data_IF_467470676166
#
_entry.id   IF_467470676166
#
_cell.length_a   1.000
_cell.length_b   1.000
_cell.length_c   1.000
_cell.angle_alpha   90.00
_cell.angle_beta   90.00
_cell.angle_gamma   90.00
#
_symmetry.space_group_name_H-M   'P 1'
#
loop_
_entity.id
_entity.type
_entity.pdbx_description
1 polymer ?
#
# COMPACT_ATOMS: atom_id res chain seq x y z
N UNK A 1 2.94 -4.65 59.50
CA UNK A 1 3.99 -4.22 58.63
C UNK A 1 3.18 -4.46 57.31
N UNK A 2 1.81 -3.77 57.21
CA UNK A 2 1.45 -3.70 55.67
C UNK A 2 0.56 -2.25 55.12
N UNK A 3 1.48 -1.30 55.50
CA UNK A 3 0.85 -0.05 54.79
C UNK A 3 1.72 0.32 53.51
N UNK A 4 2.55 -0.46 52.61
CA UNK A 4 2.94 -0.13 51.59
C UNK A 4 2.16 -0.28 50.11
N UNK A 5 1.01 -1.57 50.88
CA UNK A 5 0.50 -1.74 49.59
C UNK A 5 -0.55 -0.72 49.16
N UNK A 6 -1.16 -0.34 50.33
CA UNK A 6 -2.09 0.77 49.76
C UNK A 6 -1.85 2.07 48.95
N UNK A 7 -0.53 2.53 48.88
CA UNK A 7 -0.11 3.88 47.62
C UNK A 7 0.31 3.05 46.61
N UNK A 8 0.71 1.70 46.10
CA UNK A 8 0.77 1.13 44.85
C UNK A 8 -0.06 0.76 43.68
N UNK A 9 -1.67 0.48 44.88
CA UNK A 9 -2.80 0.51 43.73
C UNK A 9 -3.69 1.94 43.22
N UNK A 10 -3.14 2.74 43.31
CA UNK A 10 -3.63 4.87 42.75
C UNK A 10 -2.66 4.45 41.75
N UNK A 11 -1.41 3.80 41.67
CA UNK A 11 -0.55 4.54 40.99
C UNK A 11 -0.50 3.56 39.54
N UNK A 12 -0.72 2.70 40.13
CA UNK A 12 -1.09 1.58 38.68
C UNK A 12 -2.38 1.86 38.30
N UNK A 13 -3.33 2.88 38.05
CA UNK A 13 -4.57 3.37 38.06
C UNK A 13 -3.93 4.05 37.12
N UNK A 14 -3.63 5.15 37.29
CA UNK A 14 -2.73 6.42 36.84
C UNK A 14 -1.76 6.09 35.30
N UNK A 15 -1.40 4.84 35.49
CA UNK A 15 -0.56 4.43 34.42
C UNK A 15 -1.51 4.21 33.14
N UNK A 16 -2.35 3.18 33.55
CA UNK A 16 -3.69 2.50 32.65
C UNK A 16 -4.39 3.45 32.37
N UNK A 17 -4.28 4.77 32.84
CA UNK A 17 -5.72 6.08 32.09
C UNK A 17 -4.57 6.47 30.86
N UNK A 18 -2.88 6.28 30.47
CA UNK A 18 -2.81 7.30 29.74
C UNK A 18 -3.01 6.38 28.06
N UNK A 19 -3.35 5.36 28.38
CA UNK A 19 -3.80 4.75 27.32
C UNK A 19 -5.11 5.38 26.27
N UNK A 20 -5.88 5.46 27.35
CA UNK A 20 -7.23 5.84 27.32
C UNK A 20 -7.01 7.05 27.34
N UNK A 21 -6.54 8.05 27.50
CA UNK A 21 -6.84 9.71 26.96
C UNK A 21 -6.05 9.71 25.70
N UNK A 22 -5.31 8.39 25.20
CA UNK A 22 -4.46 8.99 23.81
C UNK A 22 -5.37 8.78 22.86
N UNK A 23 -5.95 7.64 22.67
CA UNK A 23 -7.22 7.38 21.96
C UNK A 23 -8.65 8.18 22.21
N UNK A 24 -8.99 9.06 22.95
CA UNK A 24 -10.12 10.25 23.39
C UNK A 24 -9.08 11.25 22.64
N UNK A 25 -8.05 11.47 22.21
CA UNK A 25 -7.71 12.53 22.08
C UNK A 25 -7.15 12.73 20.59
N UNK A 26 -7.62 11.48 19.86
CA UNK A 26 -7.23 11.45 18.13
C UNK A 26 -5.92 11.00 18.13
N UNK A 27 -4.84 11.57 19.52
CA UNK A 27 -3.68 10.91 18.62
C UNK A 27 -3.58 9.71 18.46
N UNK A 28 -3.38 8.98 16.69
CA UNK A 28 -3.29 8.05 16.59
C UNK A 28 -1.55 7.57 17.34
N UNK A 29 -1.80 6.34 17.71
CA UNK A 29 -0.80 5.37 18.52
C UNK A 29 0.21 5.50 17.14
N UNK A 30 2.17 5.81 17.61
CA UNK A 30 2.40 5.88 16.60
C UNK A 30 2.75 4.44 16.14
N UNK A 31 3.39 3.53 16.77
CA UNK A 31 3.03 1.94 16.42
C UNK A 31 1.97 1.60 15.53
N UNK A 32 0.63 2.02 15.77
CA UNK A 32 -0.69 1.90 14.67
C UNK A 32 -0.06 2.73 13.57
N UNK A 33 0.74 3.53 13.70
CA UNK A 33 0.66 4.56 12.67
C UNK A 33 1.77 3.72 11.53
N UNK A 34 2.54 3.02 12.12
CA UNK A 34 3.51 1.60 11.90
C UNK A 34 3.39 0.85 11.42
N UNK A 35 2.76 0.29 11.80
CA UNK A 35 1.64 -1.08 11.66
C UNK A 35 1.46 -0.81 10.14
N UNK A 36 0.17 0.19 10.14
CA UNK A 36 -0.80 0.60 9.04
C UNK A 36 0.35 0.64 7.47
N UNK A 37 1.47 1.30 7.76
CA UNK A 37 2.06 1.84 7.43
C UNK A 37 3.02 0.37 6.45
N UNK A 38 3.08 -0.45 7.60
CA UNK A 38 4.13 -1.88 7.27
C UNK A 38 3.19 -2.48 6.00
N UNK A 39 1.95 -2.68 6.81
CA UNK A 39 0.58 -3.29 5.81
C UNK A 39 0.33 -2.94 5.02
N UNK A 40 0.19 -1.84 4.43
CA UNK A 40 0.30 -0.86 3.15
C UNK A 40 1.32 -1.29 1.93
N UNK A 41 2.77 -1.45 3.10
CA UNK A 41 3.48 -1.31 1.87
C UNK A 41 3.69 -3.37 1.62
N UNK A 42 3.50 -4.09 2.20
CA UNK A 42 3.55 -5.91 2.20
C UNK A 42 2.52 -5.27 1.05
N UNK A 43 1.23 -5.05 1.17
CA UNK A 43 0.08 -5.17 -0.26
C UNK A 43 0.75 -4.60 -1.26
N UNK A 44 0.70 -3.89 -1.17
CA UNK A 44 1.75 -2.63 -2.49
C UNK A 44 2.61 -3.80 -3.64
N UNK A 45 3.54 -4.37 -2.64
CA UNK A 45 5.10 -5.18 -2.93
C UNK A 45 4.14 -6.63 -3.26
N UNK A 46 3.16 -6.94 -2.67
CA UNK A 46 2.56 -8.48 -2.95
C UNK A 46 2.00 -8.09 -4.41
N UNK A 47 0.83 -6.95 -4.63
CA UNK A 47 0.31 -6.67 -5.99
C UNK A 47 1.18 -6.39 -6.93
N UNK A 48 2.49 -5.66 -6.63
CA UNK A 48 3.63 -5.52 -7.69
C UNK A 48 3.99 -7.09 -8.39
N UNK A 49 4.24 -7.78 -7.24
CA UNK A 49 4.74 -9.32 -7.99
C UNK A 49 3.45 -10.12 -8.94
N UNK A 50 2.64 -9.99 -8.01
CA UNK A 50 0.96 -10.77 -8.62
C UNK A 50 1.23 -10.18 -10.09
N UNK A 51 1.22 -8.90 -10.03
CA UNK A 51 1.52 -8.26 -11.57
C UNK A 51 2.57 -8.57 -12.62
N UNK A 52 3.62 -9.15 -11.91
CA UNK A 52 4.88 -9.70 -12.81
C UNK A 52 5.74 -8.47 -13.17
N UNK A 53 6.01 -6.90 -12.22
CA UNK A 53 6.74 -6.23 -12.37
C UNK A 53 7.80 -6.37 -11.35
N UNK A 54 9.01 -6.16 -11.83
CA UNK A 54 10.34 -6.11 -11.35
C UNK A 54 9.97 -5.14 -10.11
N UNK A 55 10.79 -5.27 -9.09
CA UNK A 55 10.90 -4.74 -7.57
C UNK A 55 11.19 -3.36 -7.50
N UNK A 56 12.33 -2.94 -8.75
CA UNK A 56 12.57 -1.67 -9.14
C UNK A 56 11.98 -0.77 -9.78
N UNK A 57 10.90 -1.18 -10.21
CA UNK A 57 9.79 -0.40 -10.61
C UNK A 57 8.94 -0.11 -9.76
N UNK A 58 8.21 -1.11 -8.81
CA UNK A 58 7.44 -0.85 -7.70
C UNK A 58 8.13 0.88 -6.64
N UNK A 59 9.36 0.34 -6.62
CA UNK A 59 10.02 1.64 -5.64
C UNK A 59 9.70 3.03 -6.51
N UNK A 60 9.76 2.61 -8.12
CA UNK A 60 9.86 4.40 -8.89
C UNK A 60 8.33 4.52 -8.38
N UNK A 61 7.52 3.23 -8.51
CA UNK A 61 5.87 3.77 -8.80
C UNK A 61 5.76 4.68 -7.11
N UNK A 62 6.03 3.41 -6.31
CA UNK A 62 5.44 3.77 -4.83
C UNK A 62 6.53 4.64 -4.36
N UNK A 63 6.99 5.37 -4.40
CA UNK A 63 7.85 6.29 -3.89
C UNK A 63 7.74 6.22 -2.13
N UNK A 64 6.74 6.73 -2.15
CA UNK A 64 6.26 7.82 -0.46
C UNK A 64 5.98 6.37 0.00
N UNK A 65 6.33 5.06 -0.05
CA UNK A 65 6.00 4.14 0.72
C UNK A 65 7.37 3.49 1.27
N UNK A 66 7.40 3.02 2.57
CA UNK A 66 8.73 2.48 2.95
C UNK A 66 9.12 1.45 1.91
N UNK A 67 10.23 1.28 1.38
CA UNK A 67 10.74 0.29 0.66
C UNK A 67 10.96 -1.35 1.12
N UNK A 68 11.17 -1.28 2.45
CA UNK A 68 11.15 -2.60 3.75
C UNK A 68 10.25 -3.27 3.30
N UNK A 69 8.55 -3.19 3.80
CA UNK A 69 7.70 -3.62 3.61
C UNK A 69 7.54 -3.96 2.22
N UNK A 70 7.70 -2.69 1.09
CA UNK A 70 7.07 -3.45 -0.29
C UNK A 70 7.95 -4.83 -0.42
N UNK A 71 9.64 -4.93 -0.51
CA UNK A 71 10.05 -5.89 -0.87
C UNK A 71 9.89 -7.02 -0.13
N UNK A 72 9.30 -7.19 1.48
CA UNK A 72 8.69 -8.47 2.23
C UNK A 72 7.62 -8.80 1.99
N UNK A 73 6.56 -7.90 0.98
CA UNK A 73 5.41 -8.31 0.66
C UNK A 73 5.71 -8.93 -0.87
N UNK A 74 6.45 -8.58 -1.52
CA UNK A 74 6.73 -8.86 -2.93
C UNK A 74 7.59 -10.45 -2.83
N UNK A 75 8.21 -10.92 -2.07
CA UNK A 75 8.95 -11.88 -1.68
C UNK A 75 7.76 -12.75 -1.39
N UNK A 76 7.07 -12.43 -0.53
CA UNK A 76 6.32 -13.46 0.02
C UNK A 76 5.21 -14.08 -0.86
N UNK A 77 4.90 -12.72 -1.81
CA UNK A 77 4.33 -13.20 -2.84
C UNK A 77 4.86 -14.09 -3.90
N UNK A 78 6.51 -14.11 -4.45
CA UNK A 78 6.85 -14.32 -5.09
C UNK A 78 6.64 -15.82 -4.70
N UNK A 79 7.04 -16.54 -3.73
CA UNK A 79 7.34 -17.74 -2.87
C UNK A 79 5.64 -17.97 -2.90
N UNK A 80 4.60 -17.56 -2.65
CA UNK A 80 3.06 -18.16 -2.82
C UNK A 80 3.09 -18.45 -4.13
N UNK A 81 3.32 -17.38 -5.51
CA UNK A 81 2.81 -17.47 -6.37
C UNK A 81 4.24 -18.75 -7.38
N UNK A 82 5.04 -18.82 -6.77
CA UNK A 82 6.07 -20.21 -7.42
C UNK A 82 5.57 -21.29 -6.68
N UNK A 83 5.13 -21.22 -5.11
CA UNK A 83 4.63 -22.80 -4.85
C UNK A 83 3.37 -23.24 -5.34
N UNK A 84 2.44 -22.04 -5.86
CA UNK A 84 1.25 -22.60 -6.57
C UNK A 84 0.47 -22.57 -7.61
N UNK A 85 2.00 -22.31 -8.61
CA UNK A 85 2.09 -21.96 -9.90
C UNK A 85 0.87 -21.03 -10.26
N UNK A 86 1.35 -20.17 -10.16
CA UNK A 86 0.03 -18.92 -10.32
C UNK A 86 0.59 -17.97 -11.65
N UNK A 87 0.11 -17.58 -12.19
CA UNK A 87 0.78 -16.73 -13.24
C UNK A 87 0.37 -15.08 -12.64
N UNK A 88 1.28 -14.60 -13.51
CA UNK A 88 1.16 -13.33 -13.34
C UNK A 88 0.16 -12.80 -14.01
N UNK A 89 -0.60 -11.22 -13.20
CA UNK A 89 -1.91 -10.66 -14.32
C UNK A 89 -1.80 -9.41 -14.58
N UNK A 90 -1.24 -9.22 -15.83
CA UNK A 90 -1.21 -8.12 -16.64
C UNK A 90 -1.72 -6.91 -16.00
N UNK A 91 -0.92 -6.20 -15.43
CA UNK A 91 -1.94 -4.62 -15.26
C UNK A 91 -2.48 -3.49 -16.38
N UNK A 92 -4.08 -4.08 -15.86
CA UNK A 92 -5.10 -3.31 -16.87
C UNK A 92 -4.75 -2.00 -17.02
N UNK A 93 -4.55 -1.10 -15.62
CA UNK A 93 -4.39 0.11 -15.67
C UNK A 93 -2.85 0.91 -15.97
N UNK A 94 -2.84 1.80 -15.75
CA UNK A 94 -1.81 2.81 -16.09
C UNK A 94 -1.15 2.67 -14.68
N UNK A 95 -0.26 2.90 -14.22
CA UNK A 95 0.21 3.15 -12.80
C UNK A 95 -0.01 4.09 -12.68
N UNK A 96 -0.37 4.43 -11.12
CA UNK A 96 -0.97 5.40 -10.74
C UNK A 96 -0.17 6.76 -10.17
N UNK A 97 -0.69 7.58 -10.52
CA UNK A 97 0.31 8.90 -10.13
C UNK A 97 0.40 9.03 -8.75
N UNK A 98 2.10 9.69 -8.16
CA UNK A 98 2.59 9.69 -7.25
C UNK A 98 1.47 11.00 -6.33
N UNK A 99 1.05 10.75 -5.19
CA UNK A 99 0.57 11.95 -4.69
C UNK A 99 1.16 12.85 -4.64
N UNK A 100 0.59 14.24 -4.88
CA UNK A 100 1.21 15.37 -5.00
C UNK A 100 1.67 15.95 -6.79
N UNK A 101 1.33 15.13 -7.49
CA UNK A 101 1.24 15.01 -8.94
C UNK A 101 -0.39 15.41 -9.37
N UNK A 102 -0.90 16.80 -9.55
CA UNK A 102 -2.13 17.09 -10.49
C UNK A 102 -1.64 17.17 -12.05
N UNK A 103 -2.28 16.30 -12.15
CA UNK A 103 -2.39 15.59 -13.91
C UNK A 103 -2.80 17.28 -14.32
N UNK A 104 -2.12 17.66 -15.28
CA UNK A 104 -2.40 18.58 -16.33
C UNK A 104 -2.68 17.41 -17.46
N UNK A 105 -4.66 17.81 -17.60
CA UNK A 105 -5.20 16.58 -18.60
C UNK A 105 -4.49 16.53 -20.09
N UNK A 106 -4.44 15.63 -20.12
CA UNK A 106 -3.59 15.10 -21.59
C UNK A 106 -5.14 15.02 -22.09
N UNK A 107 -4.74 15.91 -23.21
CA UNK A 107 -6.14 16.00 -24.31
C UNK A 107 -5.77 14.94 -25.09
N UNK A 108 -7.21 13.82 -25.16
CA UNK A 108 -7.48 12.59 -25.89
C UNK A 108 -6.67 13.09 -27.61
N UNK A 109 -6.04 11.99 -27.85
CA UNK A 109 -6.62 12.31 -29.76
C UNK A 109 -7.73 11.53 -30.31
N UNK A 110 -8.42 12.33 -30.62
CA UNK A 110 -9.59 12.23 -31.59
C UNK A 110 -8.84 11.48 -32.55
N UNK A 111 -9.15 10.31 -33.12
CA UNK A 111 -8.64 9.20 -33.77
C UNK A 111 -9.73 8.11 -34.18
N UNK A 112 -11.22 8.10 -34.09
CA UNK A 112 -11.79 7.22 -34.42
C UNK A 112 -12.83 7.75 -35.74
N UNK A 113 -11.79 7.39 -37.03
CA UNK A 113 -12.78 7.61 -38.40
C UNK A 113 -12.10 6.38 -39.44
N UNK A 114 -13.22 5.54 -39.17
CA UNK A 114 -13.48 4.01 -40.51
C UNK A 114 -14.91 3.94 -40.18
N UNK A 115 -15.82 4.04 -41.26
CA UNK A 115 -15.79 3.05 -42.81
C UNK A 115 -15.81 3.72 -43.70
N UNK A 116 -14.92 3.12 -44.82
CA UNK A 116 -15.85 3.16 -46.45
C UNK A 116 -15.25 2.18 -46.90
N UNK A 117 -15.35 0.55 -46.86
CA UNK A 117 -15.36 -0.24 -47.99
C UNK A 117 -15.73 0.36 -49.65
N UNK A 118 -15.05 0.14 -50.55
CA UNK A 118 -15.62 0.24 -51.72
C UNK A 118 -14.56 -0.51 -52.19
N UNK A 119 -14.98 -1.68 -53.20
CA UNK A 119 -13.87 -2.56 -54.30
C UNK A 119 -13.95 -2.06 -55.36
N UNK A 120 -12.68 -2.19 -56.24
CA UNK A 120 -12.92 -2.60 -57.65
C UNK A 120 -11.44 -1.71 -58.37
N UNK A 121 -10.56 -2.96 -58.60
CA UNK A 121 -10.30 -3.29 -59.72
C UNK A 121 -9.31 -2.56 -60.53
N UNK A 122 -8.04 -3.43 -60.95
CA UNK A 122 -7.44 -3.80 -62.17
C UNK A 122 -6.05 -3.53 -61.87
#
# INVERSE_FOLDING_TARGET
>A
MTRPLLLTLPFLLTFAGCDIVQQQMGIEDLNAKAARVEAEGKAVGGACRHSGRAIEDCYAIYHWLPKAPIFAGWQEMDTYMRTNKIESVEPQLPPPAPPGTRRKAAEEPAANAKPAEKKAEK
#
